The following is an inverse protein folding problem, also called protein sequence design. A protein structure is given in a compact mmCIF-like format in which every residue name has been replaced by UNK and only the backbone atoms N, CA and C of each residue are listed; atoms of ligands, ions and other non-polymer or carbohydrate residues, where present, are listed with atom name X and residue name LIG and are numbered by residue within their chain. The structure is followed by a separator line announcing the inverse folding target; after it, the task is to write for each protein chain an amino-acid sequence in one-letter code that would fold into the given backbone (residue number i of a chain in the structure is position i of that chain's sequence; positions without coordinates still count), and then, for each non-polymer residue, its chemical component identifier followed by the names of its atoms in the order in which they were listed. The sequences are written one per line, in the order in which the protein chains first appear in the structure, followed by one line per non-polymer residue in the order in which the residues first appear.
data_IF_814261697123
#
_entry.id   IF_814261697123
#
_cell.length_a   1.000
_cell.length_b   1.000
_cell.length_c   1.000
_cell.angle_alpha   90.00
_cell.angle_beta   90.00
_cell.angle_gamma   90.00
#
_symmetry.space_group_name_H-M   'P 1'
#
loop_
_entity.id
_entity.type
_entity.pdbx_description
1 polymer ?
#
# COMPACT_ATOMS: atom_id res chain seq x y z
N UNK A 1 14.88 3.37 1.89
CA UNK A 1 13.94 4.28 2.84
C UNK A 1 13.62 5.51 1.61
N UNK A 2 12.35 6.28 2.15
CA UNK A 2 12.57 7.35 1.62
C UNK A 2 13.55 8.53 2.82
N UNK A 3 13.87 8.92 1.86
CA UNK A 3 15.48 9.77 2.82
C UNK A 3 15.03 11.73 2.52
N UNK A 4 13.97 11.95 1.48
CA UNK A 4 13.74 13.24 0.93
C UNK A 4 12.86 13.52 0.23
N UNK A 5 12.71 14.89 -0.43
CA UNK A 5 11.66 15.53 -1.53
C UNK A 5 12.51 15.66 -3.18
N UNK A 6 11.52 15.16 -4.09
CA UNK A 6 12.33 16.09 -5.45
C UNK A 6 11.83 17.30 -5.24
N UNK A 7 12.71 18.29 -4.77
CA UNK A 7 11.89 19.39 -5.05
C UNK A 7 10.74 19.74 -6.15
N UNK A 8 9.91 21.07 -6.26
CA UNK A 8 9.26 21.72 -7.44
C UNK A 8 10.20 22.15 -8.21
N UNK A 9 11.39 22.40 -7.59
CA UNK A 9 12.87 22.95 -8.01
C UNK A 9 13.86 22.25 -8.75
N UNK A 10 13.43 20.98 -8.54
CA UNK A 10 14.13 19.95 -9.57
C UNK A 10 15.20 19.22 -8.85
N UNK A 11 15.61 19.66 -7.59
CA UNK A 11 16.64 19.08 -6.99
C UNK A 11 16.17 17.88 -5.84
N UNK A 12 16.84 16.55 -5.55
CA UNK A 12 16.46 15.59 -4.88
C UNK A 12 17.22 16.28 -3.49
N UNK A 13 16.51 16.80 -2.39
CA UNK A 13 17.16 17.08 -0.87
C UNK A 13 16.54 16.42 0.21
N UNK A 14 17.27 16.02 0.84
CA UNK A 14 16.90 15.79 2.38
C UNK A 14 15.51 16.18 3.01
N UNK A 15 15.01 15.04 3.95
CA UNK A 15 13.58 16.33 4.31
C UNK A 15 14.05 17.33 5.70
N UNK A 16 15.32 17.24 6.27
CA UNK A 16 15.78 18.45 7.06
C UNK A 16 15.97 19.59 6.42
N UNK A 17 16.89 19.62 4.95
CA UNK A 17 17.11 20.55 4.11
C UNK A 17 15.70 21.50 3.84
N UNK A 18 14.73 20.10 3.55
CA UNK A 18 13.64 20.78 2.88
C UNK A 18 12.93 21.33 3.61
N UNK A 19 12.42 21.42 4.97
CA UNK A 19 11.99 21.93 6.00
C UNK A 19 12.48 23.00 6.62
N UNK A 20 13.86 23.12 6.74
CA UNK A 20 14.63 24.39 6.87
C UNK A 20 14.30 25.35 6.04
N UNK A 21 14.62 24.85 4.69
CA UNK A 21 14.11 25.95 3.52
C UNK A 21 12.43 26.48 3.11
N UNK A 22 11.57 25.86 3.95
CA UNK A 22 10.44 25.94 4.18
C UNK A 22 10.28 27.16 4.93
N UNK A 23 10.73 27.22 6.25
CA UNK A 23 10.78 28.25 7.29
C UNK A 23 10.83 29.84 6.76
N UNK A 24 11.34 30.07 5.58
CA UNK A 24 11.66 31.19 5.16
C UNK A 24 10.25 31.68 3.98
N UNK A 25 9.77 30.73 4.03
CA UNK A 25 8.41 30.64 2.88
C UNK A 25 8.95 31.27 1.32
N UNK A 26 9.55 30.35 0.76
CA UNK A 26 9.69 30.64 -0.45
C UNK A 26 8.96 30.48 -1.76
N UNK A 27 8.73 31.49 -2.44
CA UNK A 27 7.86 31.66 -3.77
C UNK A 27 7.35 30.60 -4.86
N UNK A 28 8.23 29.80 -4.78
CA UNK A 28 8.27 29.01 -5.71
C UNK A 28 7.97 27.29 -5.16
N UNK A 29 7.61 27.24 -4.02
CA UNK A 29 6.69 25.82 -3.21
C UNK A 29 5.24 26.05 -2.92
N UNK A 30 4.90 25.16 -3.31
CA UNK A 30 2.99 25.44 -3.07
C UNK A 30 3.16 24.77 -1.71
N UNK A 31 3.74 24.43 -0.77
CA UNK A 31 3.85 23.11 -0.05
C UNK A 31 4.65 24.11 1.44
N UNK A 32 3.96 24.60 2.09
CA UNK A 32 4.05 25.59 3.51
C UNK A 32 4.76 24.30 4.60
N UNK A 33 5.53 25.19 5.55
CA UNK A 33 6.60 24.55 6.57
C UNK A 33 5.41 23.62 7.40
N UNK A 34 3.75 23.57 8.12
CA UNK A 34 3.19 22.78 8.75
C UNK A 34 2.81 21.80 8.08
N UNK A 35 2.52 21.69 6.38
CA UNK A 35 2.48 21.00 5.63
C UNK A 35 3.25 20.01 5.42
N UNK A 36 4.64 20.52 5.22
CA UNK A 36 5.64 19.63 4.39
C UNK A 36 5.99 18.67 6.09
N UNK A 37 5.97 19.40 6.91
CA UNK A 37 6.10 18.72 8.28
C UNK A 37 5.07 17.61 8.77
N UNK A 38 4.01 17.51 8.34
CA UNK A 38 3.25 17.09 8.67
C UNK A 38 3.30 15.86 7.30
N UNK A 39 3.28 15.90 6.36
CA UNK A 39 3.82 14.73 5.17
C UNK A 39 4.82 14.00 5.61
N UNK A 40 5.82 14.63 6.24
CA UNK A 40 7.23 13.58 7.04
C UNK A 40 6.47 13.19 8.06
N UNK A 41 6.16 13.41 8.95
CA UNK A 41 5.60 12.85 10.15
C UNK A 41 5.05 12.02 9.89
N UNK A 42 4.17 11.56 8.55
CA UNK A 42 3.21 11.01 8.10
C UNK A 42 4.03 9.87 7.61
N UNK A 43 5.44 9.66 7.42
CA UNK A 43 6.19 8.51 6.68
C UNK A 43 6.37 7.92 7.74
N UNK A 44 5.64 6.92 7.68
CA UNK A 44 6.09 5.26 8.90
C UNK A 44 7.61 5.48 9.17
N UNK A 45 8.08 5.60 10.55
CA UNK A 45 9.59 5.72 10.88
C UNK A 45 9.89 3.54 10.46
N UNK A 46 10.70 3.63 10.88
CA UNK A 46 11.27 2.37 11.37
C UNK A 46 9.94 0.75 12.15
N UNK A 47 8.67 0.71 11.58
CA UNK A 47 8.20 -0.38 11.76
C UNK A 47 8.48 -1.69 11.88
N UNK A 48 8.84 -2.15 12.99
CA UNK A 48 9.11 -3.83 12.98
C UNK A 48 8.15 -4.42 12.29
N UNK A 49 8.72 -5.27 11.14
CA UNK A 49 8.30 -6.07 9.95
C UNK A 49 7.49 -5.45 8.69
N UNK A 50 6.97 -6.10 7.79
CA UNK A 50 6.08 -5.38 6.89
C UNK A 50 4.79 -5.45 7.28
N UNK A 51 4.38 -4.07 6.58
CA UNK A 51 3.07 -3.91 7.12
C UNK A 51 2.03 -4.30 6.19
N UNK A 52 0.71 -4.59 6.28
CA UNK A 52 -0.28 -5.13 5.35
C UNK A 52 -0.38 -4.34 3.99
N UNK A 53 -0.05 -2.62 4.48
CA UNK A 53 -0.23 -2.22 3.30
C UNK A 53 1.10 -2.75 1.83
N UNK A 54 2.28 -2.74 2.42
CA UNK A 54 3.27 -3.06 1.98
C UNK A 54 3.15 -4.42 1.24
N UNK A 55 2.43 -5.81 1.69
CA UNK A 55 2.04 -6.32 1.34
C UNK A 55 0.64 -6.62 0.36
N UNK A 56 0.15 -5.66 0.24
CA UNK A 56 -0.52 -5.62 -0.69
C UNK A 56 0.02 -5.07 -2.23
N UNK A 57 1.29 -3.94 -2.11
CA UNK A 57 1.90 -3.69 -3.07
C UNK A 57 2.58 -4.25 -3.83
N UNK A 58 3.11 -3.53 -5.11
CA UNK A 58 3.98 -4.73 -5.97
C UNK A 58 5.71 -4.88 -5.25
N UNK A 59 5.51 -6.14 -4.92
CA UNK A 59 6.89 -6.49 -4.05
C UNK A 59 7.89 -6.23 -4.07
N UNK A 60 7.97 -6.52 -5.70
CA UNK A 60 9.19 -5.63 -6.29
C UNK A 60 9.82 -4.33 -5.62
N UNK A 61 8.59 -3.15 -5.43
CA UNK A 61 8.71 -1.80 -5.29
C UNK A 61 9.07 -2.01 -3.48
N UNK A 62 8.76 -2.65 -2.82
CA UNK A 62 8.91 -3.07 -1.35
C UNK A 62 10.51 -3.22 -1.34
N UNK A 63 10.79 -4.04 -2.29
CA UNK A 63 12.31 -4.50 -1.63
C UNK A 63 12.95 -3.54 -2.48
N UNK A 64 12.86 -2.62 -3.47
CA UNK A 64 13.95 -1.79 -3.76
C UNK A 64 13.45 -0.62 -2.90
N UNK A 65 12.27 -0.30 -2.14
CA UNK A 65 12.32 1.03 -1.52
C UNK A 65 13.45 0.55 -0.18
N UNK A 66 13.24 -0.17 0.15
CA UNK A 66 13.97 -1.25 1.53
C UNK A 66 15.92 -1.23 0.55
N UNK A 67 16.20 -1.01 -0.38
CA UNK A 67 17.51 -1.46 -0.56
C UNK A 67 18.23 0.08 -0.98
N UNK A 68 17.19 0.87 -1.51
CA UNK A 68 17.29 2.10 -1.97
C UNK A 68 17.12 3.40 -1.14
N UNK A 69 17.81 4.77 -1.06
CA UNK A 69 17.32 5.85 -0.41
C UNK A 69 15.98 6.33 -1.98
N UNK A 70 15.03 6.94 -1.27
CA UNK A 70 13.90 7.49 -2.25
C UNK A 70 13.64 9.03 -1.82
N UNK A 71 13.57 9.43 -2.98
CA UNK A 71 13.21 10.88 -3.10
C UNK A 71 12.05 10.91 -3.68
N UNK A 72 10.90 11.60 -3.39
CA UNK A 72 9.46 12.00 -3.96
C UNK A 72 8.75 12.80 -3.77
N UNK A 73 7.84 13.27 -4.96
CA UNK A 73 7.84 14.58 -4.97
C UNK A 73 6.60 14.81 -4.15
N UNK A 74 6.84 15.83 -3.12
CA UNK A 74 5.31 16.14 -1.89
C UNK A 74 4.57 15.93 -2.57
N UNK A 75 4.09 16.08 -3.66
CA UNK A 75 2.35 15.89 -4.85
C UNK A 75 1.77 14.75 -4.17
N UNK A 76 2.58 13.68 -3.81
CA UNK A 76 3.15 12.51 -3.55
C UNK A 76 2.47 11.86 -2.72
N UNK A 77 3.26 12.55 -1.40
CA UNK A 77 2.80 12.76 0.00
C UNK A 77 1.37 13.24 0.16
N UNK A 78 1.27 14.64 -0.58
CA UNK A 78 0.09 15.33 0.17
C UNK A 78 -1.00 14.51 0.06
N UNK A 79 -0.97 13.44 -0.77
CA UNK A 79 -2.30 12.40 -0.75
C UNK A 79 -2.39 11.77 0.50
N UNK A 80 -1.18 11.37 0.79
CA UNK A 80 -1.09 10.19 2.36
C UNK A 80 -1.37 11.30 3.14
N UNK A 81 -1.18 12.29 3.29
CA UNK A 81 -1.24 13.18 4.15
C UNK A 81 -2.73 13.95 4.50
N UNK A 82 -3.34 13.84 3.30
CA UNK A 82 -4.92 14.82 3.77
C UNK A 82 -5.35 13.43 4.35
N UNK A 83 -5.32 12.07 3.88
CA UNK A 83 -5.98 11.13 4.31
C UNK A 83 -5.74 10.91 5.58
N UNK A 84 -4.36 11.01 6.25
CA UNK A 84 -3.88 10.96 7.77
C UNK A 84 -4.98 12.00 8.63
N UNK A 85 -5.05 13.59 7.88
CA UNK A 85 -6.24 13.98 8.48
C UNK A 85 -7.31 13.55 9.04
N UNK A 86 -8.32 12.90 8.27
CA UNK A 86 -9.37 12.45 8.55
C UNK A 86 -9.05 11.23 9.70
N UNK A 87 -7.89 10.74 9.69
CA UNK A 87 -7.95 9.80 10.74
C UNK A 87 -8.00 10.04 11.58
N UNK A 88 -6.69 11.19 11.76
CA UNK A 88 -6.48 11.90 13.08
C UNK A 88 -7.67 12.60 13.83
N UNK A 89 -8.55 13.38 12.83
CA UNK A 89 -9.82 13.96 12.91
C UNK A 89 -10.54 12.58 14.16
N UNK A 90 -11.11 11.80 13.16
CA UNK A 90 -11.80 10.31 13.66
C UNK A 90 -11.38 10.04 14.73
N UNK A 91 -10.18 10.16 14.76
CA UNK A 91 -9.45 8.98 16.70
C UNK A 91 -10.04 10.38 17.68
N UNK A 92 -10.25 11.37 17.56
CA UNK A 92 -10.59 12.54 19.02
C UNK A 92 -12.32 12.29 19.09
N UNK A 93 -12.87 11.49 17.88
CA UNK A 93 -14.50 11.08 18.22
C UNK A 93 -14.77 9.59 18.21
N UNK A 94 -13.97 8.80 18.58
CA UNK A 94 -14.25 7.57 18.93
C UNK A 94 -15.25 7.15 20.18
N UNK A 95 -16.22 6.36 20.07
CA UNK A 95 -17.00 5.79 21.20
C UNK A 95 -16.37 4.88 22.24
N UNK A 96 -16.60 4.48 23.42
CA UNK A 96 -16.30 3.76 24.33
C UNK A 96 -15.94 2.88 23.73
N UNK A 97 -15.15 1.83 24.46
CA UNK A 97 -14.67 0.50 24.12
C UNK A 97 -14.46 0.09 22.77
N UNK A 98 -13.94 0.94 21.68
CA UNK A 98 -13.25 1.49 20.56
C UNK A 98 -11.48 0.51 20.54
N UNK A 99 -11.24 0.18 19.70
CA UNK A 99 -9.85 0.28 19.59
C UNK A 99 -9.79 0.68 18.18
N UNK A 100 -9.14 2.08 18.65
CA UNK A 100 -9.02 3.13 17.32
C UNK A 100 -6.81 2.64 17.11
N UNK A 101 -6.28 3.23 15.98
CA UNK A 101 -5.65 3.40 15.41
C UNK A 101 -4.35 2.18 16.42
N UNK A 102 -4.73 1.34 16.77
CA UNK A 102 -3.49 0.20 17.27
C UNK A 102 -2.80 -0.42 16.41
N UNK A 103 -1.44 -0.60 16.40
CA UNK A 103 -0.89 -1.45 16.18
C UNK A 103 -0.92 -2.53 16.44
N UNK A 104 -0.93 -3.58 15.52
CA UNK A 104 -0.77 -5.35 15.44
C UNK A 104 0.18 -5.30 14.74
N UNK A 105 0.50 -6.93 15.13
CA UNK A 105 1.65 -7.53 14.96
C UNK A 105 2.31 -9.35 14.59
N UNK A 106 1.79 -9.82 13.40
CA UNK A 106 1.74 -11.44 13.55
C UNK A 106 2.60 -11.88 12.49
N UNK A 107 3.30 -12.97 13.33
CA UNK A 107 4.64 -13.87 12.10
C UNK A 107 3.84 -14.61 11.15
N UNK A 108 4.52 -14.54 10.15
CA UNK A 108 4.02 -15.60 8.82
C UNK A 108 5.12 -15.93 7.96
N UNK A 109 5.54 -17.18 7.46
CA UNK A 109 6.38 -17.48 6.48
C UNK A 109 8.08 -16.90 7.36
N UNK A 110 8.25 -17.06 8.20
CA UNK A 110 9.70 -15.90 8.67
C UNK A 110 9.30 -14.75 8.35
N UNK A 111 8.46 -13.98 7.96
CA UNK A 111 8.12 -12.64 8.45
C UNK A 111 7.23 -11.61 9.15
N UNK A 112 7.95 -10.77 10.19
CA UNK A 112 6.42 -10.32 10.89
C UNK A 112 5.57 -8.95 10.32
N UNK A 113 4.13 -9.65 10.02
CA UNK A 113 3.52 -8.58 9.35
C UNK A 113 2.60 -7.87 10.13
N UNK A 114 2.93 -6.43 9.84
CA UNK A 114 2.30 -5.82 11.16
C UNK A 114 1.16 -4.43 10.28
N UNK A 115 0.37 -4.15 11.02
CA UNK A 115 -0.69 -3.52 10.77
C UNK A 115 -1.69 -2.60 11.42
N UNK A 116 -2.31 -1.32 11.21
CA UNK A 116 -2.76 -0.86 12.04
C UNK A 116 -4.20 -0.42 11.67
N UNK A 117 -5.62 -1.32 11.65
CA UNK A 117 -6.63 -0.89 11.32
C UNK A 117 -7.36 0.14 11.79
N UNK A 118 -8.04 1.09 11.45
CA UNK A 118 -8.40 2.47 11.90
C UNK A 118 -9.52 2.29 13.18
N UNK A 119 -10.55 1.18 12.73
CA UNK A 119 -11.22 1.25 14.19
C UNK A 119 -11.74 -0.42 14.12
N UNK A 120 -12.00 -0.92 15.35
CA UNK A 120 -12.13 -2.60 15.50
C UNK A 120 -13.30 -2.01 16.75
N UNK A 121 -14.18 -2.53 16.67
CA UNK A 121 -15.62 -2.17 17.43
C UNK A 121 -16.32 -4.11 18.06
N UNK A 122 -15.66 -4.22 18.99
CA UNK A 122 -15.44 -5.33 19.81
C UNK A 122 -16.84 -6.02 20.48
N UNK A 123 -17.54 -4.63 20.63
CA UNK A 123 -18.92 -5.09 21.31
C UNK A 123 -19.98 -5.45 19.92
N UNK A 124 -19.73 -4.81 18.74
CA UNK A 124 -20.56 -5.46 17.61
C UNK A 124 -19.45 -6.46 16.31
N UNK A 125 -18.39 -7.15 16.86
CA UNK A 125 -17.33 -7.56 16.12
C UNK A 125 -17.30 -7.11 14.44
N UNK A 126 -17.08 -5.99 14.34
CA UNK A 126 -17.16 -5.12 13.27
C UNK A 126 -15.42 -4.25 13.28
N UNK A 127 -14.89 -4.26 11.99
CA UNK A 127 -13.80 -3.77 11.53
C UNK A 127 -14.26 -2.62 10.48
N UNK A 128 -13.37 -1.31 10.82
CA UNK A 128 -14.36 -0.33 9.90
C UNK A 128 -12.57 0.50 9.24
N UNK A 129 -12.50 0.73 8.13
CA UNK A 129 -11.36 1.05 7.53
C UNK A 129 -11.98 2.27 6.85
N UNK A 130 -11.23 3.36 7.30
CA UNK A 130 -11.47 4.74 6.75
C UNK A 130 -11.12 4.92 5.29
N UNK A 131 -11.26 5.56 4.06
CA UNK A 131 -10.78 5.29 2.55
C UNK A 131 -10.99 7.37 2.15
N UNK A 132 -10.19 7.83 1.93
CA UNK A 132 -10.28 9.39 1.09
C UNK A 132 -9.78 8.76 0.03
N UNK A 133 -10.89 9.66 -1.03
CA UNK A 133 -10.90 8.84 -2.09
C UNK A 133 -11.24 10.49 -3.12
N UNK A 134 -10.63 9.79 -4.32
CA UNK A 134 -11.23 11.39 -5.52
C UNK A 134 -12.88 11.62 -5.53
N UNK A 135 -13.09 10.50 -5.60
CA UNK A 135 -14.84 10.18 -5.93
C UNK A 135 -15.04 8.70 -5.63
N UNK A 136 -15.99 8.87 -4.53
CA UNK A 136 -16.95 7.46 -3.72
C UNK A 136 -17.12 6.81 -4.45
N UNK A 137 -17.09 5.40 -4.39
CA UNK A 137 -16.89 4.07 -5.55
C UNK A 137 -18.70 4.56 -5.28
N UNK A 138 -19.14 3.99 -6.24
CA UNK A 138 -20.54 3.74 -6.43
C UNK A 138 -21.35 2.10 -6.21
N UNK A 139 -20.27 1.33 -6.96
CA UNK A 139 -21.21 -0.19 -6.85
C UNK A 139 -20.41 -1.28 -5.79
N UNK A 140 -18.97 -0.79 -5.70
CA UNK A 140 -18.29 -2.36 -5.07
C UNK A 140 -16.75 -1.33 -4.67
N UNK A 141 -16.81 -2.18 -3.68
CA UNK A 141 -15.24 -1.98 -2.83
C UNK A 141 -14.49 -2.32 -3.85
N UNK A 142 -13.14 -1.19 -3.91
CA UNK A 142 -11.95 -1.46 -4.31
C UNK A 142 -11.07 -3.05 -4.16
N UNK A 143 -11.19 -4.06 -4.95
CA UNK A 143 -10.67 -4.96 -4.33
C UNK A 143 -9.41 -5.06 -3.70
N UNK A 144 -8.44 -4.34 -3.99
CA UNK A 144 -7.28 -4.01 -2.72
C UNK A 144 -7.16 -3.61 -1.37
N UNK A 145 -8.51 -2.72 -1.32
CA UNK A 145 -9.05 -2.39 -0.60
C UNK A 145 -9.64 -3.78 0.47
N UNK A 146 -10.85 -4.43 -0.12
CA UNK A 146 -11.64 -5.51 0.87
C UNK A 146 -10.31 -6.13 1.35
N UNK A 147 -9.67 -6.65 0.25
CA UNK A 147 -8.13 -7.69 0.66
C UNK A 147 -7.61 -6.94 2.06
N UNK A 148 -7.34 -5.75 1.63
CA UNK A 148 -6.85 -5.10 3.25
C UNK A 148 -6.89 -5.35 4.33
N UNK A 149 -8.70 -4.68 4.53
CA UNK A 149 -9.79 -5.32 5.98
C UNK A 149 -9.95 -7.05 6.18
N UNK A 150 -9.60 -7.48 4.73
CA UNK A 150 -10.16 -8.99 5.14
C UNK A 150 -8.40 -9.36 6.02
N UNK A 151 -7.08 -8.91 5.50
CA UNK A 151 -5.86 -9.30 6.00
C UNK A 151 -5.64 -8.57 7.62
N UNK A 152 -6.58 -7.27 8.05
CA UNK A 152 -6.43 -6.85 9.03
C UNK A 152 -7.30 -7.92 10.00
N UNK A 153 -8.38 -8.55 9.80
CA UNK A 153 -9.71 -9.40 10.51
C UNK A 153 -8.65 -10.72 10.79
N UNK A 154 -7.66 -10.67 9.81
CA UNK A 154 -6.64 -12.20 9.78
C UNK A 154 -5.38 -12.03 10.95
N UNK A 155 -5.31 -10.14 11.46
CA UNK A 155 -4.21 -10.16 12.06
C UNK A 155 -4.91 -9.46 13.49
N UNK A 156 -5.78 -9.26 13.24
CA UNK A 156 -6.36 -9.58 14.75
C UNK A 156 -7.43 -9.89 15.76
N UNK A 157 -7.64 -11.67 15.10
CA UNK A 157 -8.31 -12.52 14.61
C UNK A 157 -7.91 -13.04 16.52
N UNK A 158 -6.39 -13.38 16.93
CA UNK A 158 -6.38 -14.07 17.58
C UNK A 158 -6.38 -13.25 19.11
N UNK A 159 -6.97 -11.62 19.26
CA UNK A 159 -7.46 -10.69 20.44
C UNK A 159 -8.72 -10.64 20.42
N UNK A 160 -9.36 -10.05 19.01
CA UNK A 160 -10.47 -9.74 18.84
C UNK A 160 -11.39 -10.35 17.46
N UNK A 161 -12.51 -11.20 18.13
CA UNK A 161 -13.11 -11.98 17.01
C UNK A 161 -13.85 -10.64 16.27
N UNK A 162 -13.94 -11.03 14.83
CA UNK A 162 -14.56 -9.86 13.72
C UNK A 162 -15.10 -10.59 12.82
N UNK A 163 -16.53 -10.78 12.75
CA UNK A 163 -17.59 -11.13 11.73
C UNK A 163 -18.13 -10.68 10.78
N UNK A 164 -17.55 -9.19 10.82
CA UNK A 164 -18.26 -7.84 9.58
C UNK A 164 -17.42 -6.65 9.46
N UNK A 165 -17.34 -6.67 8.33
CA UNK A 165 -15.98 -5.49 7.91
C UNK A 165 -16.85 -4.71 6.76
N UNK A 166 -16.36 -3.50 6.86
CA UNK A 166 -16.81 -2.04 6.25
C UNK A 166 -15.33 -1.40 6.17
N UNK A 167 -16.09 -0.89 4.63
CA UNK A 167 -15.44 0.34 4.34
C UNK A 167 -16.20 1.69 4.51
N UNK A 168 -15.43 2.72 4.85
CA UNK A 168 -16.03 4.22 4.95
C UNK A 168 -15.72 4.94 3.68
N UNK A 169 -15.94 5.14 2.64
CA UNK A 169 -15.29 6.08 1.47
C UNK A 169 -15.84 7.35 1.63
N UNK A 170 -14.87 8.21 1.81
CA UNK A 170 -15.14 9.65 1.55
C UNK A 170 -14.43 10.81 0.57
N UNK A 171 -15.01 11.18 0.33
CA UNK A 171 -14.41 12.86 -0.83
C UNK A 171 -15.03 14.12 -0.52
N UNK A 172 -15.08 14.76 -1.00
CA UNK A 172 -15.05 16.36 -1.02
C UNK A 172 -17.35 16.25 -1.22
N UNK A 173 -17.68 15.40 -1.54
CA UNK A 173 -18.78 15.69 -1.51
C UNK A 173 -19.78 14.92 -0.75
N UNK A 174 -18.93 14.24 -0.12
CA UNK A 174 -19.77 13.12 1.03
C UNK A 174 -19.18 12.07 1.77
N UNK A 175 -20.03 11.08 1.96
CA UNK A 175 -19.31 9.61 2.78
C UNK A 175 -20.15 8.60 2.25
N UNK A 176 -19.93 7.30 2.03
CA UNK A 176 -20.46 6.30 2.09
C UNK A 176 -19.53 4.75 2.44
N UNK A 177 -20.67 3.76 3.66
CA UNK A 177 -20.21 3.03 4.11
C UNK A 177 -20.73 1.44 3.22
N UNK A 178 -19.76 0.97 2.68
CA UNK A 178 -19.59 -0.12 2.24
C UNK A 178 -19.48 -1.69 2.79
N UNK A 179 -20.40 -2.55 3.15
CA UNK A 179 -20.01 -3.63 3.63
C UNK A 179 -18.86 -4.92 2.82
N UNK A 180 -17.91 -5.34 3.23
CA UNK A 180 -17.22 -5.67 2.82
C UNK A 180 -16.94 -7.53 2.69
N UNK A 181 -17.52 -8.13 1.90
CA UNK A 181 -17.48 -9.92 2.37
C UNK A 181 -16.48 -10.18 2.90
N UNK A 182 -16.27 -11.01 3.72
CA UNK A 182 -15.37 -12.27 4.40
C UNK A 182 -14.74 -12.85 3.79
N UNK A 183 -13.54 -13.14 3.44
CA UNK A 183 -12.56 -13.77 2.74
C UNK A 183 -12.58 -14.97 3.55
N UNK A 184 -12.39 -15.96 3.34
CA UNK A 184 -11.96 -17.57 3.77
C UNK A 184 -10.62 -17.29 4.59
N UNK A 185 -10.54 -17.52 5.75
CA UNK A 185 -9.43 -17.37 6.26
C UNK A 185 -8.27 -18.07 5.62
N UNK A 186 -8.36 -19.55 5.47
CA UNK A 186 -6.80 -20.38 4.60
C UNK A 186 -7.15 -19.08 3.14
N UNK A 187 -7.77 -18.92 2.62
CA UNK A 187 -7.08 -18.42 1.16
C UNK A 187 -6.46 -16.68 1.52
N UNK A 188 -6.97 -16.12 2.69
CA UNK A 188 -6.23 -15.07 3.31
C UNK A 188 -4.50 -15.62 3.62
N UNK A 189 -4.50 -16.17 4.53
CA UNK A 189 -3.15 -16.58 4.93
C UNK A 189 -2.31 -17.26 3.79
N UNK A 190 -3.17 -17.76 2.73
CA UNK A 190 -2.22 -18.71 1.70
C UNK A 190 -1.69 -17.27 1.16
N UNK A 191 -2.47 -16.51 0.62
CA UNK A 191 -1.78 -15.75 -0.02
C UNK A 191 -1.15 -14.99 0.65
N UNK A 192 -0.67 -14.63 2.00
CA UNK A 192 0.24 -13.87 2.55
C UNK A 192 1.16 -14.99 2.64
N UNK A 193 1.54 -15.93 2.82
CA UNK A 193 2.04 -17.06 2.58
C UNK A 193 2.90 -16.73 1.47
N UNK A 194 2.34 -16.82 0.30
CA UNK A 194 2.95 -17.29 -0.94
C UNK A 194 3.48 -15.79 -0.89
N UNK A 195 3.21 -14.70 -0.83
CA UNK A 195 3.88 -13.12 -1.08
C UNK A 195 4.82 -13.15 0.41
N UNK A 196 4.75 -13.37 1.54
CA UNK A 196 5.99 -13.20 2.59
C UNK A 196 7.14 -13.87 1.81
N UNK A 197 6.99 -15.84 1.62
CA UNK A 197 7.77 -15.89 0.98
C UNK A 197 8.65 -15.43 -0.30
N UNK A 198 8.46 -15.29 -1.39
CA UNK A 198 8.92 -14.22 -2.25
C UNK A 198 9.51 -12.98 -1.55
N UNK A 199 8.91 -12.07 -0.59
CA UNK A 199 9.49 -10.98 -0.33
C UNK A 199 10.81 -11.28 0.67
N UNK A 200 10.55 -12.23 1.40
CA UNK A 200 11.42 -12.60 2.49
C UNK A 200 13.12 -12.93 1.43
N UNK A 201 12.87 -14.37 0.59
CA UNK A 201 13.50 -14.43 -0.21
C UNK A 201 14.42 -13.41 -0.83
N UNK A 202 13.38 -12.62 -1.20
CA UNK A 202 14.46 -10.92 -2.06
C UNK A 202 14.52 -10.34 -1.09
N UNK A 203 14.81 -10.33 0.27
CA UNK A 203 15.36 -9.22 1.25
C UNK A 203 16.46 -10.02 1.18
N UNK A 204 16.66 -11.35 2.06
CA UNK A 204 17.42 -11.58 2.07
C UNK A 204 18.78 -12.24 1.11
N UNK A 205 18.81 -11.05 -0.12
CA UNK A 205 19.90 -10.99 -1.34
C UNK A 205 19.08 -11.72 -2.31
N UNK A 206 18.37 -12.24 -2.78
CA UNK A 206 17.39 -13.42 -3.87
C UNK A 206 17.25 -12.48 -4.61
N UNK A 207 16.52 -12.82 -5.43
CA UNK A 207 16.54 -12.18 -7.04
C UNK A 207 14.85 -11.30 -6.80
N UNK A 208 15.19 -10.03 -7.13
CA UNK A 208 14.22 -9.30 -7.40
C UNK A 208 12.66 -9.35 -8.20
N UNK A 209 11.42 -9.10 -7.30
CA UNK A 209 10.10 -10.16 -7.13
C UNK A 209 9.82 -10.08 -8.84
N UNK A 210 8.77 -10.02 -9.30
CA UNK A 210 8.38 -9.67 -10.87
C UNK A 210 7.75 -8.36 -11.12
N UNK A 211 7.91 -7.75 -12.06
CA UNK A 211 7.42 -6.56 -12.15
C UNK A 211 5.61 -6.54 -12.37
N UNK A 212 5.18 -5.54 -12.24
CA UNK A 212 3.77 -6.02 -12.04
C UNK A 212 3.20 -6.22 -13.37
N UNK A 213 2.41 -6.93 -12.70
CA UNK A 213 1.20 -7.57 -13.96
C UNK A 213 0.20 -6.62 -14.51
N UNK A 214 -0.76 -6.90 -15.85
CA UNK A 214 -1.49 -5.81 -16.09
C UNK A 214 -2.48 -5.35 -15.66
N UNK A 215 -3.05 -6.06 -14.38
CA UNK A 215 -4.32 -5.96 -13.28
C UNK A 215 -3.14 -4.73 -12.21
N UNK A 216 -1.82 -4.88 -11.80
CA UNK A 216 -1.07 -4.40 -11.25
C UNK A 216 -0.17 -2.92 -11.81
N UNK A 217 -0.47 -2.17 -12.72
CA UNK A 217 0.49 -1.86 -13.54
C UNK A 217 -0.26 -0.18 -12.75
N UNK A 218 -1.38 0.28 -12.64
CA UNK A 218 -1.89 1.65 -11.48
C UNK A 218 -0.96 2.26 -10.79
N UNK A 219 0.06 0.71 -10.31
CA UNK A 219 0.60 1.08 -9.15
C UNK A 219 2.00 2.08 -9.51
N UNK A 220 2.32 1.10 -10.50
CA UNK A 220 3.50 2.11 -10.88
C UNK A 220 3.67 3.68 -11.61
N UNK A 221 2.40 4.20 -11.75
CA UNK A 221 2.14 5.51 -11.69
C UNK A 221 2.77 6.23 -10.46
N UNK A 222 2.60 5.57 -9.17
CA UNK A 222 2.89 5.84 -7.71
C UNK A 222 4.16 5.26 -7.17
N UNK A 223 5.19 4.68 -7.80
CA UNK A 223 6.16 3.94 -7.75
C UNK A 223 7.09 4.80 -7.58
N UNK A 224 7.99 4.86 -6.89
CA UNK A 224 9.49 5.69 -6.82
C UNK A 224 10.28 4.78 -8.14
N UNK A 225 10.16 3.76 -8.33
CA UNK A 225 11.01 3.40 -9.43
C UNK A 225 10.21 2.25 -10.73
N UNK A 226 9.74 3.48 -11.38
CA UNK A 226 8.77 3.18 -12.93
C UNK A 226 10.18 2.85 -14.14
N UNK A 227 10.46 3.71 -13.77
CA UNK A 227 11.99 3.99 -14.59
C UNK A 227 12.98 2.62 -14.70
N UNK A 228 13.47 2.30 -13.82
CA UNK A 228 14.08 1.24 -13.36
C UNK A 228 13.64 -0.40 -13.40
N UNK A 229 12.04 -0.53 -13.66
CA UNK A 229 11.22 -1.38 -14.03
C UNK A 229 11.07 -1.49 -15.57
N UNK A 230 10.39 -0.25 -16.37
CA UNK A 230 10.09 0.34 -17.45
C UNK A 230 11.30 1.43 -18.31
N UNK A 231 12.67 1.00 -18.73
CA UNK A 231 13.10 2.36 -18.80
C UNK A 231 12.62 2.97 -20.13
N UNK A 232 11.65 2.14 -21.09
CA UNK A 232 11.00 2.64 -22.20
C UNK A 232 9.81 3.57 -22.00
N UNK A 233 9.19 3.26 -20.39
CA UNK A 233 7.74 3.62 -20.31
C UNK A 233 7.56 2.59 -19.80
N UNK A 234 6.07 2.80 -18.93
CA UNK A 234 5.07 2.03 -17.66
C UNK A 234 4.52 1.71 -19.40
N UNK A 235 4.70 0.26 -20.10
CA UNK A 235 3.43 -0.40 -20.82
C UNK A 235 1.86 0.19 -20.46
N UNK A 236 0.99 -0.34 -22.11
CA UNK A 236 -0.20 -0.64 -21.65
C UNK A 236 -0.83 -1.70 -21.06
N UNK A 237 -1.57 -2.29 -20.04
CA UNK A 237 -2.07 -2.76 -19.79
C UNK A 237 -2.71 -4.45 -20.86
N UNK A 238 -2.71 -3.97 -21.84
CA UNK A 238 -3.16 -4.72 -23.09
C UNK A 238 -2.03 -5.43 -23.39
N UNK A 239 -0.91 -4.53 -23.95
CA UNK A 239 0.27 -5.10 -24.59
C UNK A 239 1.12 -5.89 -23.27
N UNK A 240 1.07 -6.15 -21.77
CA UNK A 240 1.14 -7.38 -21.16
C UNK A 240 0.57 -8.46 -21.36
N UNK A 241 -0.97 -8.32 -21.62
CA UNK A 241 -1.52 -9.26 -21.80
C UNK A 241 -1.43 -10.53 -22.46
N UNK A 242 -1.11 -9.29 -23.99
CA UNK A 242 -1.09 -10.26 -25.45
C UNK A 242 0.68 -10.87 -25.27
N UNK A 243 1.82 -10.05 -24.36
CA UNK A 243 2.90 -10.91 -24.24
C UNK A 243 2.68 -11.91 -23.16
N UNK A 244 1.94 -12.03 -22.74
CA UNK A 244 2.21 -13.36 -21.34
C UNK A 244 0.63 -14.65 -22.28
N UNK A 245 0.26 -14.27 -22.89
CA UNK A 245 -0.34 -15.05 -23.97
C UNK A 245 0.65 -15.68 -25.30
N UNK A 246 1.17 -14.86 -25.54
CA UNK A 246 2.36 -15.40 -26.43
C UNK A 246 3.63 -16.28 -26.11
N UNK A 247 4.11 -15.80 -24.59
CA UNK A 247 4.64 -16.75 -23.86
C UNK A 247 3.85 -17.87 -23.35
N UNK A 248 2.49 -17.90 -23.17
CA UNK A 248 2.15 -19.08 -22.06
C UNK A 248 1.92 -20.00 -23.78
N UNK A 249 0.94 -19.49 -24.92
CA UNK A 249 1.40 -20.71 -26.40
C UNK A 249 2.61 -21.05 -26.48
N UNK A 250 3.79 -19.84 -26.54
CA UNK A 250 5.31 -21.23 -26.63
C UNK A 250 5.74 -21.95 -25.82
N UNK A 251 5.44 -22.23 -24.68
CA UNK A 251 5.70 -23.14 -23.69
C UNK A 251 4.95 -24.27 -23.82
N UNK A 252 3.30 -23.91 -24.41
CA UNK A 252 2.69 -24.75 -24.80
C UNK A 252 2.84 -25.78 -26.20
N UNK A 253 3.51 -24.92 -27.20
CA UNK A 253 4.41 -25.63 -27.91
C UNK A 253 5.22 -26.29 -27.46
N UNK A 254 5.99 -25.85 -26.78
CA UNK A 254 7.58 -26.55 -26.64
C UNK A 254 7.40 -27.13 -25.59
N UNK A 255 6.13 -27.80 -24.77
CA UNK A 255 5.55 -28.72 -24.19
C UNK A 255 5.29 -30.32 -25.10
N UNK A 256 4.43 -29.61 -26.02
CA UNK A 256 3.72 -30.69 -26.67
C UNK A 256 4.81 -31.30 -28.34
N UNK A 257 6.03 -30.35 -28.51
CA UNK A 257 7.20 -30.42 -29.44
C UNK A 257 8.05 -32.19 -28.56
N UNK A 258 8.20 -31.90 -27.28
CA UNK A 258 8.83 -32.84 -26.06
C UNK A 258 7.94 -33.80 -26.05
N UNK A 259 6.64 -34.33 -26.15
CA UNK A 259 6.03 -35.07 -26.23
C UNK A 259 6.05 -36.13 -27.46
N UNK A 260 6.44 -35.47 -28.73
CA UNK A 260 6.28 -36.70 -29.47
C UNK A 260 7.35 -36.70 -29.84
N UNK A 261 8.58 -36.10 -29.68
CA UNK A 261 9.47 -37.27 -29.44
C UNK A 261 10.65 -37.85 -28.40
#
# INVERSE_FOLDING_TARGET
MIKGFRCCCGDSVPFSACLERSQSHPDDCPFVYPILQGMVNGIRGEVEGISVTSMLNCLRKVVLEQRHDVYIAPKQLFYAFRGQMFHAIAELAQPDGCIAEQRFARRIAGLTISGQPDLIWPKHRLLIDFKTTRRVPQKEVYPHHALQVNIYRWLVEPLYPVDSLEIVYMDMDGAKRMPVPLMDRRKVTATLVARARILKNALDGGPLPERAGPDGLWQCSWCSFPDTCWPKGIPKPAELRTRKETKLQFIKKAREAKEVA
#
